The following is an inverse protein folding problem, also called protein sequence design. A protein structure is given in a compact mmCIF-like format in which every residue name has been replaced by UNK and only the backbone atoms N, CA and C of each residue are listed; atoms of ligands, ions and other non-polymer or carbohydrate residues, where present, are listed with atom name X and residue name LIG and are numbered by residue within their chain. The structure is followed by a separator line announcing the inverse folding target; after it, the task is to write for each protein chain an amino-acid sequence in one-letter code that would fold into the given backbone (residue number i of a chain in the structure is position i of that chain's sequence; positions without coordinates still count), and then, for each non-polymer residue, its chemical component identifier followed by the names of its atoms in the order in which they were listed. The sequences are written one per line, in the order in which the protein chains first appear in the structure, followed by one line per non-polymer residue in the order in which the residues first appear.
data_IF_808774992825
#
_entry.id   IF_808774992825
#
_cell.length_a   1.000
_cell.length_b   1.000
_cell.length_c   1.000
_cell.angle_alpha   90.00
_cell.angle_beta   90.00
_cell.angle_gamma   90.00
#
_symmetry.space_group_name_H-M   'P 1'
#
loop_
_entity.id
_entity.type
_entity.pdbx_description
1 polymer ?
#
# COMPACT_ATOMS: atom_id res chain seq x y z
N UNK A 1 -1.53 16.60 44.54
CA UNK A 1 -1.26 15.96 43.99
C UNK A 1 -2.21 16.19 42.19
N UNK A 2 -1.60 17.07 41.46
CA UNK A 2 -2.03 16.81 39.93
C UNK A 2 -2.90 15.76 39.53
N UNK A 3 -3.79 15.63 38.85
CA UNK A 3 -4.91 14.53 38.68
C UNK A 3 -4.13 13.97 37.23
N UNK A 4 -3.66 12.55 37.21
CA UNK A 4 -3.28 12.43 35.96
C UNK A 4 -4.20 11.91 35.11
N UNK A 5 -3.95 12.60 33.88
CA UNK A 5 -4.63 13.13 32.47
C UNK A 5 -4.68 10.95 32.55
N UNK A 6 -5.99 10.68 32.12
CA UNK A 6 -6.33 9.36 31.64
C UNK A 6 -5.43 9.16 30.24
N UNK A 7 -4.79 8.23 29.81
CA UNK A 7 -4.24 7.55 29.08
C UNK A 7 -4.51 6.27 28.12
N UNK A 8 -4.67 5.89 26.99
CA UNK A 8 -4.43 4.44 26.33
C UNK A 8 -3.44 4.29 25.62
N UNK A 9 -2.28 3.52 25.78
CA UNK A 9 -1.29 2.78 25.09
C UNK A 9 -1.85 1.87 23.93
N UNK A 10 -0.97 1.86 23.02
CA UNK A 10 -1.65 1.76 21.17
C UNK A 10 -0.23 1.13 20.70
N UNK A 11 -0.02 0.10 20.27
CA UNK A 11 1.08 -0.78 20.30
C UNK A 11 1.29 -0.82 18.79
N UNK A 12 2.47 -0.96 18.45
CA UNK A 12 2.57 -0.88 16.90
C UNK A 12 4.46 -2.33 16.65
N UNK A 13 4.17 -2.37 15.74
CA UNK A 13 5.24 -3.19 15.00
C UNK A 13 5.28 -3.39 13.48
N UNK A 14 6.20 -3.70 12.64
CA UNK A 14 6.51 -3.90 11.41
C UNK A 14 6.31 -5.39 11.44
N UNK A 15 6.67 -5.77 10.24
CA UNK A 15 6.39 -7.08 9.83
C UNK A 15 7.93 -8.33 10.46
N UNK A 16 8.78 -7.61 10.53
CA UNK A 16 9.86 -8.89 11.23
C UNK A 16 9.99 -7.82 12.49
N UNK A 17 9.01 -7.49 13.35
CA UNK A 17 9.06 -6.86 14.55
C UNK A 17 10.65 -6.36 15.12
N UNK A 18 11.32 -5.72 14.29
CA UNK A 18 12.71 -4.93 14.54
C UNK A 18 12.00 -3.77 14.80
N UNK A 19 11.07 -3.34 14.09
CA UNK A 19 10.44 -2.18 14.52
C UNK A 19 9.55 -2.55 15.69
N UNK A 20 9.40 -2.21 16.92
CA UNK A 20 8.53 -2.32 17.55
C UNK A 20 8.26 -1.21 18.53
N UNK A 21 7.17 -0.50 18.74
CA UNK A 21 6.96 0.31 19.77
C UNK A 21 5.35 0.82 20.46
N UNK A 22 5.64 1.67 21.49
CA UNK A 22 4.16 2.26 22.17
C UNK A 22 4.35 3.25 22.09
N UNK A 23 2.63 3.95 21.88
CA UNK A 23 2.36 5.38 22.25
C UNK A 23 1.18 5.25 23.31
N UNK A 24 1.71 6.44 24.19
CA UNK A 24 0.66 6.55 25.29
C UNK A 24 -0.12 7.76 24.88
N UNK A 25 -1.24 7.76 24.84
CA UNK A 25 -1.91 8.79 24.07
C UNK A 25 -3.49 9.16 25.28
N UNK A 26 -3.31 10.69 25.37
CA UNK A 26 -4.55 10.91 25.97
C UNK A 26 -5.83 10.69 25.56
N UNK A 27 -6.48 10.22 26.27
CA UNK A 27 -8.19 9.33 25.78
C UNK A 27 -8.63 10.86 24.78
N UNK A 28 -8.60 11.82 25.39
CA UNK A 28 -9.18 13.19 24.84
C UNK A 28 -8.41 13.17 23.99
N UNK A 29 -7.25 12.77 23.09
CA UNK A 29 -6.82 13.20 21.53
C UNK A 29 -7.61 11.97 21.00
N UNK A 30 -8.38 10.99 21.32
CA UNK A 30 -8.33 9.66 20.64
C UNK A 30 -9.95 9.87 19.82
N UNK A 31 -10.17 9.54 18.72
CA UNK A 31 -9.86 9.10 18.28
C UNK A 31 -8.64 9.69 17.09
N UNK A 32 -7.39 9.29 17.34
CA UNK A 32 -6.31 9.86 16.44
C UNK A 32 -7.26 10.07 14.82
N UNK A 33 -7.41 11.16 14.23
CA UNK A 33 -7.56 11.67 12.57
C UNK A 33 -6.42 10.95 11.71
N UNK A 34 -7.01 10.31 10.91
CA UNK A 34 -6.37 9.17 9.82
C UNK A 34 -6.09 9.61 8.08
N UNK A 35 -5.54 10.62 7.44
CA UNK A 35 -5.80 10.32 5.94
C UNK A 35 -4.88 9.59 5.62
N UNK A 36 -6.05 9.84 4.16
CA UNK A 36 -4.74 8.95 3.07
C UNK A 36 -4.28 10.61 2.09
N UNK A 37 -2.85 9.78 1.83
CA UNK A 37 -2.36 10.82 0.99
C UNK A 37 -1.70 9.88 -0.53
N UNK A 38 -2.69 10.65 -1.70
CA UNK A 38 -2.79 9.82 -2.47
C UNK A 38 -1.44 10.58 -3.70
N UNK A 39 -0.52 11.63 -2.99
CA UNK A 39 1.17 12.42 -4.01
C UNK A 39 1.31 11.65 -4.22
N UNK A 40 1.78 11.84 -5.30
CA UNK A 40 3.06 10.76 -6.15
C UNK A 40 4.34 10.52 -4.60
N UNK A 41 4.70 11.95 -4.26
CA UNK A 41 5.74 11.17 -3.52
C UNK A 41 5.22 9.79 -2.36
N UNK A 42 4.22 9.88 -1.97
CA UNK A 42 3.83 8.88 -1.29
C UNK A 42 3.86 7.34 -1.62
N UNK A 43 2.72 7.31 -2.99
CA UNK A 43 2.73 6.49 -3.64
C UNK A 43 4.17 5.87 -4.25
N UNK A 44 5.15 6.51 -4.41
CA UNK A 44 6.09 5.84 -4.73
C UNK A 44 7.50 5.91 -3.70
N UNK A 45 7.44 6.68 -2.80
CA UNK A 45 8.23 6.21 -1.37
C UNK A 45 7.82 4.36 -0.68
N UNK A 46 5.81 4.17 -0.55
CA UNK A 46 5.60 2.99 -0.75
C UNK A 46 5.59 2.18 -1.00
N UNK A 47 5.66 2.23 -2.42
CA UNK A 47 5.02 1.15 -3.55
C UNK A 47 3.45 0.85 -3.44
N UNK A 48 2.79 1.63 -2.66
CA UNK A 48 1.28 1.45 -2.55
C UNK A 48 0.37 2.80 -3.10
N UNK A 49 -0.94 2.32 -3.12
CA UNK A 49 -2.11 3.19 -4.05
C UNK A 49 -2.06 4.10 -2.89
N UNK A 50 -1.60 4.49 -1.93
CA UNK A 50 -1.70 5.70 -1.08
C UNK A 50 -1.06 5.13 0.33
N UNK A 51 -1.06 6.25 1.35
CA UNK A 51 -0.61 5.95 2.17
C UNK A 51 -1.66 6.11 3.85
N UNK A 52 -1.85 5.34 4.78
CA UNK A 52 -2.66 5.68 5.72
C UNK A 52 -1.71 5.97 7.26
N UNK A 53 -1.76 7.78 7.47
CA UNK A 53 -1.08 8.49 8.33
C UNK A 53 -1.97 9.10 9.28
N UNK A 54 -1.72 9.19 10.68
CA UNK A 54 -2.45 10.24 11.51
C UNK A 54 -1.03 11.11 12.45
N UNK A 55 -1.29 12.14 12.57
CA UNK A 55 -0.38 12.96 13.15
C UNK A 55 -0.10 12.83 14.68
N UNK A 56 0.87 12.58 15.66
CA UNK A 56 0.65 12.14 16.91
C UNK A 56 0.02 13.88 17.85
N UNK A 57 -0.17 13.61 18.57
CA UNK A 57 -0.47 14.63 19.38
C UNK A 57 1.37 15.43 20.27
N UNK A 58 1.47 16.37 19.95
CA UNK A 58 2.56 17.03 20.56
C UNK A 58 3.20 17.07 21.78
N UNK A 59 4.60 16.45 21.35
CA UNK A 59 5.32 15.91 22.47
C UNK A 59 4.95 14.53 22.61
N UNK A 60 4.35 13.83 21.90
CA UNK A 60 4.15 12.41 21.73
C UNK A 60 4.85 11.71 20.77
N UNK A 61 5.56 10.87 21.17
CA UNK A 61 7.01 9.88 20.00
C UNK A 61 7.04 8.19 20.60
N UNK A 62 7.56 7.71 19.89
CA UNK A 62 7.58 6.29 20.13
C UNK A 62 8.33 6.09 21.01
N UNK A 63 7.29 5.07 22.27
CA UNK A 63 8.39 4.84 23.06
C UNK A 63 8.70 3.13 22.81
N UNK A 64 9.88 2.92 22.48
CA UNK A 64 10.77 2.01 22.16
C UNK A 64 10.78 0.65 22.99
N UNK A 65 10.32 -0.53 22.28
CA UNK A 65 10.18 -1.73 22.80
C UNK A 65 11.40 -2.45 22.46
N UNK A 66 12.65 -2.68 23.80
CA UNK A 66 13.59 -3.36 23.25
C UNK A 66 13.74 -4.54 23.10
N UNK A 67 14.34 -5.18 21.99
CA UNK A 67 15.55 -4.49 21.83
C UNK A 67 15.42 -3.87 20.52
N UNK A 68 14.41 -3.11 20.11
CA UNK A 68 13.76 -2.07 19.05
C UNK A 68 14.48 -0.43 19.56
N UNK A 69 14.37 -0.09 18.61
CA UNK A 69 15.00 1.59 18.40
C UNK A 69 14.95 2.39 17.14
N UNK A 70 15.60 3.73 17.36
CA UNK A 70 15.38 4.09 15.96
C UNK A 70 16.73 3.83 14.92
N UNK A 71 17.74 3.05 15.49
CA UNK A 71 18.57 2.16 15.01
C UNK A 71 18.37 1.02 14.13
N UNK A 72 16.85 0.74 13.89
CA UNK A 72 16.10 0.04 13.24
C UNK A 72 15.19 0.39 11.84
N UNK A 73 15.62 1.95 11.95
CA UNK A 73 14.87 2.97 10.83
C UNK A 73 16.08 3.21 9.82
N UNK A 74 15.40 3.09 8.75
CA UNK A 74 16.55 3.98 7.73
C UNK A 74 15.93 5.23 7.20
N UNK A 75 16.16 6.74 7.15
CA UNK A 75 15.01 7.81 6.76
C UNK A 75 15.60 8.12 5.44
N UNK A 76 14.37 8.09 4.88
CA UNK A 76 14.98 9.39 3.16
C UNK A 76 14.24 10.40 3.43
N UNK A 77 15.06 11.24 3.19
CA UNK A 77 14.77 13.04 2.28
C UNK A 77 14.39 12.90 1.38
N UNK A 78 13.83 13.25 0.62
CA UNK A 78 13.65 12.71 -0.96
C UNK A 78 14.05 14.31 -1.75
N UNK A 79 14.09 15.74 -1.17
CA UNK A 79 15.24 16.39 -1.66
C UNK A 79 15.47 17.27 -0.56
N UNK A 80 16.40 18.42 -0.41
CA UNK A 80 17.03 19.38 0.84
C UNK A 80 16.08 20.49 1.15
N UNK A 81 14.84 20.35 0.46
CA UNK A 81 14.04 21.53 0.93
C UNK A 81 12.87 20.81 1.15
N UNK A 82 13.06 19.17 1.74
CA UNK A 82 11.79 18.99 2.26
C UNK A 82 11.68 19.07 3.72
N UNK A 83 10.30 19.13 4.07
CA UNK A 83 9.66 19.46 5.76
C UNK A 83 10.01 18.28 6.25
N UNK A 84 10.53 16.73 5.25
CA UNK A 84 10.03 15.73 6.43
C UNK A 84 10.89 14.61 5.95
N UNK A 85 11.39 14.23 7.34
CA UNK A 85 11.72 12.45 6.95
C UNK A 85 10.76 11.58 7.33
N UNK A 86 10.89 10.68 5.38
CA UNK A 86 10.47 9.56 6.01
C UNK A 86 10.94 8.28 6.72
N UNK A 87 10.29 7.64 7.46
CA UNK A 87 11.58 6.36 8.31
C UNK A 87 10.70 4.93 7.50
N UNK A 88 11.41 3.97 7.53
CA UNK A 88 11.10 2.95 7.35
C UNK A 88 12.21 2.03 7.88
N UNK A 89 11.33 0.26 8.42
CA UNK A 89 12.15 -0.48 8.80
C UNK A 89 13.56 -0.82 7.53
N UNK A 90 14.63 -0.63 8.32
CA UNK A 90 15.69 -0.93 7.71
C UNK A 90 15.91 -2.59 7.12
N UNK A 91 15.25 -3.61 7.84
CA UNK A 91 15.16 -5.15 7.85
C UNK A 91 14.13 -5.66 6.29
N UNK A 92 13.14 -5.12 6.86
CA UNK A 92 11.72 -5.64 6.19
C UNK A 92 10.64 -4.34 5.20
N UNK A 93 11.28 -2.88 5.10
CA UNK A 93 11.01 -1.65 4.67
C UNK A 93 9.84 -1.15 4.77
N UNK A 94 9.25 -1.95 5.92
CA UNK A 94 7.59 -1.36 6.62
C UNK A 94 7.80 -0.06 6.87
N UNK A 95 7.25 0.88 6.43
CA UNK A 95 6.99 2.64 6.38
C UNK A 95 6.25 2.36 7.87
N UNK A 96 7.20 3.09 8.61
CA UNK A 96 6.88 3.33 9.84
C UNK A 96 5.91 4.73 10.08
N UNK A 97 6.09 6.01 9.40
CA UNK A 97 6.05 7.09 9.28
C UNK A 97 6.68 8.59 8.38
N UNK A 98 6.41 9.92 9.28
CA UNK A 98 7.25 10.90 8.86
C UNK A 98 7.48 11.83 10.18
N UNK A 99 8.80 11.98 10.02
CA UNK A 99 9.28 13.26 11.19
C UNK A 99 9.53 14.43 10.33
N UNK A 100 8.80 15.22 11.19
CA UNK A 100 8.84 16.70 10.90
C UNK A 100 9.69 17.75 12.13
N UNK A 101 10.34 18.22 11.49
CA UNK A 101 10.18 19.81 12.37
C UNK A 101 9.47 20.06 13.53
N UNK A 102 9.85 20.34 14.54
CA UNK A 102 8.84 20.68 15.62
C UNK A 102 8.41 22.48 15.13
N UNK A 103 8.93 23.17 14.26
CA UNK A 103 8.27 24.22 14.11
C UNK A 103 8.57 24.74 12.32
N UNK A 104 7.56 25.40 11.62
CA UNK A 104 7.85 25.73 10.22
C UNK A 104 9.62 26.61 9.97
N UNK A 105 9.55 25.69 9.57
CA UNK A 105 11.32 26.31 8.72
C UNK A 105 10.87 27.72 7.60
N UNK A 106 10.97 28.51 8.87
CA UNK A 106 10.46 29.81 7.74
C UNK A 106 12.33 30.77 7.48
N UNK A 107 13.25 30.32 8.09
CA UNK A 107 14.48 30.76 7.65
C UNK A 107 15.94 30.01 7.37
N UNK A 108 16.83 30.26 7.03
CA UNK A 108 18.23 29.52 7.51
C UNK A 108 18.46 29.18 8.54
N UNK A 109 18.16 30.75 9.49
CA UNK A 109 18.84 30.76 10.88
C UNK A 109 17.90 29.63 11.27
N UNK A 110 16.87 29.25 11.32
CA UNK A 110 15.87 28.42 12.25
C UNK A 110 16.74 26.77 11.55
N UNK A 111 17.08 26.32 10.53
CA UNK A 111 17.81 24.83 10.49
C UNK A 111 18.72 24.88 11.04
N UNK A 112 19.59 25.78 11.66
CA UNK A 112 21.18 25.35 12.28
C UNK A 112 20.96 25.67 14.01
N UNK A 113 19.53 25.69 14.10
CA UNK A 113 18.76 25.88 15.72
C UNK A 113 17.99 24.69 16.47
N UNK A 114 18.21 23.58 15.58
CA UNK A 114 17.32 22.33 15.16
C UNK A 114 18.14 21.02 16.14
N UNK A 115 18.86 21.20 16.77
CA UNK A 115 19.38 19.92 17.10
C UNK A 115 19.42 19.37 18.54
N UNK A 116 18.38 19.67 18.75
CA UNK A 116 17.80 19.37 20.34
C UNK A 116 16.27 18.03 19.85
N UNK A 117 16.76 17.01 20.04
CA UNK A 117 16.25 15.74 19.27
C UNK A 117 14.79 15.36 19.95
N UNK A 118 14.21 16.59 20.97
CA UNK A 118 13.13 16.24 21.86
C UNK A 118 11.89 17.58 20.74
N UNK A 119 11.95 17.93 20.01
CA UNK A 119 11.38 18.97 19.08
C UNK A 119 10.27 18.44 18.27
N UNK A 120 10.58 16.87 17.35
CA UNK A 120 10.54 16.53 16.16
C UNK A 120 8.47 16.21 16.13
N UNK A 121 8.12 16.29 15.43
CA UNK A 121 6.03 16.14 15.20
C UNK A 121 6.24 14.38 15.07
N UNK A 122 5.79 13.47 15.05
CA UNK A 122 5.52 12.77 14.08
C UNK A 122 4.12 12.53 12.99
N UNK A 123 3.90 12.19 12.19
CA UNK A 123 2.83 11.58 11.79
C UNK A 123 2.95 10.02 11.29
N UNK A 124 2.26 8.72 11.95
CA UNK A 124 2.93 7.63 12.04
C UNK A 124 1.92 7.14 11.16
N UNK A 125 2.55 5.87 10.12
CA UNK A 125 1.61 4.85 10.04
C UNK A 125 0.56 4.17 10.60
N UNK A 126 -0.85 3.93 10.73
CA UNK A 126 -1.63 3.89 11.31
C UNK A 126 -1.78 2.12 10.83
N UNK A 127 -1.80 1.76 10.08
CA UNK A 127 -1.12 0.67 9.53
C UNK A 127 -1.02 -0.31 10.09
N UNK A 128 0.62 -0.13 10.69
CA UNK A 128 1.61 -1.19 11.72
C UNK A 128 0.69 -1.39 13.62
N UNK A 129 -0.44 -0.83 13.80
CA UNK A 129 -0.57 -1.10 15.02
C UNK A 129 -1.78 -2.46 14.92
N UNK A 130 -1.57 -2.79 16.12
CA UNK A 130 -2.07 -3.97 16.54
C UNK A 130 -3.51 -3.80 16.73
N UNK A 131 -3.93 -3.02 17.76
CA UNK A 131 -5.40 -2.29 17.68
C UNK A 131 -5.73 -1.12 16.90
N UNK A 132 -5.84 -1.51 15.72
CA UNK A 132 -6.32 -0.69 14.71
C UNK A 132 -7.64 -0.81 14.72
N UNK A 133 -8.80 0.31 15.05
CA UNK A 133 -10.19 0.42 15.23
C UNK A 133 -10.38 1.89 14.85
N UNK A 134 -11.88 2.55 14.64
CA UNK A 134 -12.16 3.53 14.51
C UNK A 134 -12.49 4.19 16.06
N UNK A 135 -12.18 3.71 17.05
CA UNK A 135 -11.83 4.44 18.57
C UNK A 135 -10.39 4.55 18.68
N UNK A 136 -9.49 4.48 18.21
CA UNK A 136 -8.37 4.77 17.99
C UNK A 136 -7.63 5.66 16.86
N UNK A 137 -8.19 4.97 15.57
CA UNK A 137 -8.01 5.54 14.50
C UNK A 137 -8.86 5.86 13.81
N UNK A 138 -9.33 7.00 13.47
CA UNK A 138 -10.68 7.29 12.53
C UNK A 138 -10.08 8.14 11.23
N UNK A 139 -10.24 6.80 10.13
CA UNK A 139 -10.29 7.34 9.05
C UNK A 139 -11.35 7.97 8.16
N UNK A 140 -10.84 9.38 7.79
CA UNK A 140 -11.91 10.73 7.48
C UNK A 140 -11.69 10.91 6.27
N UNK A 141 -10.59 11.04 5.59
CA UNK A 141 -10.52 11.78 4.42
C UNK A 141 -9.18 11.44 3.34
N UNK A 142 -9.35 11.27 2.12
CA UNK A 142 -8.48 11.32 1.00
C UNK A 142 -7.70 13.05 0.85
N UNK A 143 -6.27 12.93 0.94
CA UNK A 143 -5.54 14.27 0.41
C UNK A 143 -4.89 14.33 -1.10
N UNK A 144 -4.43 15.24 -1.26
CA UNK A 144 -3.94 15.34 -2.93
C UNK A 144 -4.30 14.24 -3.53
N UNK A 145 -5.77 13.85 -3.99
CA UNK A 145 -6.19 13.04 -4.80
C UNK A 145 -5.88 13.26 -6.33
N UNK A 146 -5.56 14.65 -6.88
CA UNK A 146 -5.38 15.21 -8.17
C UNK A 146 -3.91 15.23 -8.31
N UNK A 147 -3.03 15.15 -7.05
CA UNK A 147 -1.65 14.72 -7.18
C UNK A 147 -1.16 13.50 -8.48
N UNK A 148 -1.80 12.35 -8.51
CA UNK A 148 -1.72 11.61 -9.27
C UNK A 148 -1.99 11.74 -10.83
N UNK A 149 -1.00 11.36 -11.90
CA UNK A 149 -1.69 11.26 -13.16
C UNK A 149 -2.65 10.89 -13.40
N UNK A 150 -3.72 11.41 -14.30
CA UNK A 150 -5.22 10.73 -14.78
C UNK A 150 -6.07 10.99 -13.54
N UNK A 151 -6.08 11.80 -12.50
CA UNK A 151 -6.46 12.23 -11.30
C UNK A 151 -7.58 11.01 -11.13
N UNK A 152 -7.03 9.67 -11.09
CA UNK A 152 -7.88 8.45 -10.52
C UNK A 152 -6.95 8.47 -9.34
N UNK A 153 -7.51 7.07 -8.58
CA UNK A 153 -6.92 6.79 -7.06
C UNK A 153 -7.79 6.15 -6.34
N UNK A 154 -7.36 5.69 -5.14
CA UNK A 154 -7.89 4.70 -4.18
C UNK A 154 -9.50 5.40 -3.90
N UNK A 155 -9.11 6.79 -3.95
CA UNK A 155 -10.24 7.83 -3.35
C UNK A 155 -11.86 7.31 -4.34
N UNK A 156 -11.54 6.84 -5.34
CA UNK A 156 -12.73 6.97 -6.23
C UNK A 156 -13.00 5.33 -6.10
N UNK A 157 -12.57 4.05 -5.19
CA UNK A 157 -12.80 3.27 -5.07
C UNK A 157 -12.90 3.07 -3.01
N UNK A 158 -13.02 4.38 -2.64
CA UNK A 158 -13.10 4.16 -1.00
C UNK A 158 -14.22 5.48 -0.67
N UNK A 159 -15.15 6.09 -1.45
CA UNK A 159 -15.82 7.41 -1.28
C UNK A 159 -15.87 7.47 0.16
N UNK A 160 -16.75 6.19 0.84
CA UNK A 160 -16.97 6.20 2.43
C UNK A 160 -16.10 5.17 3.24
N UNK A 161 -16.49 5.15 4.57
CA UNK A 161 -15.79 4.03 5.45
C UNK A 161 -16.69 4.29 6.28
N UNK A 162 -17.30 3.03 7.06
CA UNK A 162 -18.19 3.20 8.31
C UNK A 162 -19.68 3.67 8.15
N UNK A 163 -19.89 3.57 7.02
CA UNK A 163 -21.36 4.76 6.63
C UNK A 163 -21.21 6.04 6.62
N UNK A 164 -19.55 6.91 7.01
CA UNK A 164 -19.60 7.84 6.91
C UNK A 164 -18.78 8.22 5.28
N UNK A 165 -19.13 9.85 4.38
CA UNK A 165 -18.34 10.07 3.58
C UNK A 165 -17.01 10.53 4.05
N UNK A 166 -15.84 9.88 3.01
CA UNK A 166 -15.25 10.55 2.84
C UNK A 166 -14.45 11.80 2.53
N UNK A 167 -14.14 12.76 3.37
CA UNK A 167 -13.40 14.14 2.81
C UNK A 167 -12.37 14.00 1.53
N UNK A 168 -12.99 14.87 0.75
CA UNK A 168 -11.79 14.43 -0.58
C UNK A 168 -10.90 15.89 -0.61
N UNK A 169 -9.92 15.87 -0.64
CA UNK A 169 -9.24 17.25 -0.74
C UNK A 169 -8.22 17.21 -1.91
N UNK A 170 -8.12 18.43 -3.07
CA UNK A 170 -7.34 18.59 -3.75
C UNK A 170 -5.77 19.08 -2.78
N UNK A 171 -5.47 19.32 -4.33
CA UNK A 171 -4.02 20.15 -4.05
C UNK A 171 -3.65 21.29 -3.27
N UNK A 172 -4.82 22.07 -2.20
CA UNK A 172 -4.51 22.89 -1.52
C UNK A 172 -5.09 22.20 -0.29
N UNK A 173 -4.54 21.35 0.25
CA UNK A 173 -4.82 20.34 1.89
C UNK A 173 -3.33 21.43 2.59
N UNK A 174 -2.75 22.86 2.51
CA UNK A 174 -2.17 23.58 3.42
C UNK A 174 -3.20 24.32 3.66
N UNK A 175 -3.08 25.42 5.29
CA UNK A 175 -3.93 26.16 5.90
C UNK A 175 -3.37 27.47 4.85
N UNK A 176 -4.52 28.50 4.29
CA UNK A 176 -4.25 29.35 3.62
C UNK A 176 -3.40 30.32 3.57
N UNK A 177 -2.60 30.35 5.11
CA UNK A 177 -1.23 31.27 5.48
C UNK A 177 0.23 30.13 5.17
N UNK A 178 -0.02 28.98 4.75
CA UNK A 178 1.37 28.36 4.43
C UNK A 178 1.56 28.53 2.93
N UNK A 179 2.74 29.30 2.98
CA UNK A 179 3.27 30.23 1.43
C UNK A 179 4.23 28.89 1.50
N UNK A 180 3.77 27.24 1.25
CA UNK A 180 4.56 26.21 0.52
C UNK A 180 4.45 25.88 -1.18
N UNK A 181 5.68 26.00 -1.92
CA UNK A 181 5.51 26.03 -3.05
C UNK A 181 5.37 24.62 -3.19
N UNK A 182 4.55 23.98 -3.15
CA UNK A 182 4.47 22.56 -3.68
C UNK A 182 5.73 22.46 -4.86
N UNK A 183 6.69 21.33 -5.19
CA UNK A 183 7.13 20.93 -5.76
C UNK A 183 6.29 21.07 -7.38
N UNK A 184 6.87 21.50 -8.23
CA UNK A 184 5.84 21.34 -10.05
C UNK A 184 5.66 19.51 -10.03
N UNK A 185 4.70 19.55 -10.27
CA UNK A 185 4.00 17.78 -10.23
C UNK A 185 5.16 17.20 -11.44
N UNK A 186 5.99 16.14 -11.40
CA UNK A 186 6.73 15.64 -12.53
C UNK A 186 6.12 15.64 -14.10
N UNK A 187 6.95 15.69 -14.76
CA UNK A 187 6.32 15.50 -16.43
C UNK A 187 5.81 14.51 -16.69
N UNK A 188 4.74 14.18 -17.17
CA UNK A 188 4.01 13.05 -17.16
C UNK A 188 4.65 12.14 -17.86
N UNK A 189 4.73 10.57 -17.84
CA UNK A 189 5.33 9.62 -17.87
C UNK A 189 5.04 9.27 -19.88
N UNK A 190 6.28 9.55 -20.44
CA UNK A 190 6.26 9.12 -21.65
C UNK A 190 5.63 7.63 -21.59
N UNK A 191 5.57 6.83 -23.24
CA UNK A 191 5.20 6.17 -23.98
C UNK A 191 6.95 5.66 -23.78
N UNK A 192 6.86 4.33 -23.39
CA UNK A 192 8.44 3.67 -23.58
C UNK A 192 8.33 2.45 -24.11
N UNK A 193 9.27 1.95 -25.31
CA UNK A 193 9.78 1.10 -26.03
C UNK A 193 10.63 0.03 -25.61
N UNK A 194 10.84 -1.01 -26.28
CA UNK A 194 11.86 -2.00 -26.08
C UNK A 194 12.57 -1.61 -27.51
N UNK A 195 14.23 -2.39 -27.05
CA UNK A 195 15.60 -1.72 -28.31
C UNK A 195 14.65 -1.20 -29.38
N UNK A 196 15.77 -0.80 -30.55
CA UNK A 196 15.04 0.21 -31.84
C UNK A 196 14.33 -0.47 -32.29
N UNK A 197 14.16 -1.75 -32.92
CA UNK A 197 13.69 -2.59 -33.75
C UNK A 197 12.56 -3.32 -33.47
N UNK A 198 12.17 -3.78 -32.30
CA UNK A 198 10.66 -4.23 -31.87
C UNK A 198 9.54 -2.89 -31.49
N UNK A 199 9.58 -1.79 -31.30
CA UNK A 199 8.22 -1.33 -31.48
C UNK A 199 7.23 -1.63 -30.06
N UNK A 200 7.75 -2.78 -29.31
CA UNK A 200 7.00 -3.05 -28.44
C UNK A 200 7.08 -2.54 -26.82
N UNK A 201 5.77 -1.81 -26.77
CA UNK A 201 5.20 -0.88 -25.73
C UNK A 201 5.75 -1.56 -23.95
N UNK A 202 6.43 -0.48 -23.45
CA UNK A 202 7.14 -1.51 -22.38
C UNK A 202 6.29 0.01 -21.07
N UNK A 203 6.20 -0.59 -19.83
CA UNK A 203 5.29 0.14 -18.77
C UNK A 203 6.66 0.28 -17.48
N UNK A 204 7.08 1.33 -17.46
CA UNK A 204 7.69 1.31 -16.41
C UNK A 204 7.34 0.89 -15.02
N UNK A 205 8.18 0.83 -14.04
CA UNK A 205 8.21 0.84 -12.34
C UNK A 205 9.04 1.58 -12.15
N UNK A 206 8.90 2.66 -10.64
CA UNK A 206 9.77 3.16 -10.27
C UNK A 206 9.97 3.51 -9.11
N UNK A 207 10.36 3.29 -7.86
CA UNK A 207 10.54 3.85 -6.84
C UNK A 207 11.05 5.25 -6.90
N UNK A 208 10.80 5.93 -5.60
CA UNK A 208 10.86 8.11 -5.36
C UNK A 208 12.10 8.35 -5.68
N UNK A 209 13.19 7.50 -5.43
CA UNK A 209 14.43 7.85 -5.10
C UNK A 209 15.00 7.46 -6.79
N UNK A 210 14.55 6.75 -7.75
CA UNK A 210 14.93 6.41 -9.23
C UNK A 210 16.02 5.23 -8.64
N UNK A 211 16.61 4.53 -7.58
CA UNK A 211 17.53 3.37 -7.02
C UNK A 211 17.12 2.16 -7.52
N UNK A 212 15.60 1.95 -7.71
CA UNK A 212 14.61 0.74 -8.56
C UNK A 212 14.46 1.04 -9.33
N UNK A 213 14.31 1.15 -10.80
CA UNK A 213 13.50 1.41 -12.04
C UNK A 213 14.15 -0.13 -12.93
N UNK A 214 12.62 -0.21 -13.54
CA UNK A 214 12.09 -1.73 -14.51
C UNK A 214 10.97 -1.38 -15.34
N UNK A 215 11.06 -1.93 -16.52
CA UNK A 215 9.97 -2.18 -17.71
C UNK A 215 9.47 -3.67 -17.66
N UNK A 216 8.15 -3.55 -18.27
CA UNK A 216 8.09 -5.06 -18.44
C UNK A 216 6.65 -4.43 -19.82
N UNK A 217 6.97 -5.83 -20.39
CA UNK A 217 5.77 -5.48 -21.76
C UNK A 217 4.94 -5.98 -21.58
N UNK A 218 3.89 -6.07 -23.03
CA UNK A 218 2.55 -6.34 -22.76
C UNK A 218 2.86 -8.09 -22.78
N UNK A 219 1.65 -8.75 -22.52
CA UNK A 219 1.63 -10.47 -22.64
C UNK A 219 2.31 -10.58 -23.92
N UNK A 220 2.85 -11.50 -24.00
CA UNK A 220 3.60 -11.87 -25.81
C UNK A 220 2.95 -12.95 -25.77
N UNK A 221 3.07 -13.46 -27.26
CA UNK A 221 2.74 -14.67 -27.88
C UNK A 221 2.89 -15.82 -27.12
N UNK A 222 4.21 -15.72 -26.27
CA UNK A 222 5.06 -16.75 -25.92
C UNK A 222 4.09 -17.28 -24.35
N UNK A 223 3.94 -16.18 -24.02
CA UNK A 223 3.14 -16.09 -22.12
C UNK A 223 1.54 -16.67 -23.23
N UNK A 224 0.59 -16.53 -24.18
CA UNK A 224 -0.74 -16.67 -24.38
C UNK A 224 -0.76 -17.64 -24.90
N UNK A 225 0.92 -18.52 -25.20
CA UNK A 225 0.91 -20.42 -25.77
C UNK A 225 1.24 -20.79 -24.52
N UNK A 226 1.36 -20.52 -23.14
CA UNK A 226 1.89 -21.26 -22.07
C UNK A 226 1.10 -20.97 -21.16
N UNK A 227 0.55 -22.27 -20.70
CA UNK A 227 -0.51 -22.79 -20.48
C UNK A 227 -0.86 -22.31 -18.60
N UNK A 228 0.11 -22.13 -17.89
CA UNK A 228 0.69 -22.03 -16.44
C UNK A 228 0.76 -20.41 -16.73
N UNK A 229 1.63 -19.44 -17.59
CA UNK A 229 1.66 -18.21 -17.48
C UNK A 229 0.81 -17.20 -17.90
N UNK A 230 -0.38 -18.11 -19.08
CA UNK A 230 -1.51 -17.56 -19.13
C UNK A 230 -2.45 -17.35 -17.94
N UNK A 231 -2.54 -17.83 -17.15
CA UNK A 231 -3.40 -17.53 -15.94
C UNK A 231 -3.21 -16.21 -15.37
N UNK A 232 -2.18 -15.58 -15.65
CA UNK A 232 -2.06 -14.23 -15.15
C UNK A 232 -2.28 -13.18 -16.24
N UNK A 233 -2.43 -13.35 -17.18
CA UNK A 233 -3.10 -12.68 -18.71
C UNK A 233 -4.63 -12.30 -17.94
N UNK A 234 -5.50 -11.29 -18.69
CA UNK A 234 -6.87 -11.11 -18.64
C UNK A 234 -7.27 -11.63 -19.73
N UNK A 235 -8.73 -12.55 -18.80
CA UNK A 235 -9.13 -13.36 -20.03
C UNK A 235 -9.96 -12.33 -20.83
N UNK A 236 -10.17 -11.19 -20.42
CA UNK A 236 -11.10 -9.96 -21.82
C UNK A 236 -10.10 -9.52 -22.34
N UNK A 237 -8.98 -9.31 -22.31
CA UNK A 237 -7.92 -8.30 -22.81
C UNK A 237 -6.75 -9.23 -22.80
N UNK A 238 -6.01 -10.28 -24.13
CA UNK A 238 -5.19 -10.85 -23.97
C UNK A 238 -3.87 -9.60 -24.17
N UNK A 239 -3.74 -8.15 -24.54
CA UNK A 239 -3.18 -7.47 -23.93
C UNK A 239 -2.99 -6.97 -22.76
N UNK A 240 -3.65 -7.54 -21.88
CA UNK A 240 -3.53 -6.42 -20.46
C UNK A 240 -3.14 -7.74 -19.11
N UNK A 241 -2.11 -7.54 -18.63
CA UNK A 241 -1.50 -8.62 -17.21
C UNK A 241 -3.31 -8.84 -16.27
N UNK A 242 -3.25 -9.31 -15.02
CA UNK A 242 -4.02 -9.21 -14.13
C UNK A 242 -3.13 -8.57 -12.83
N UNK A 243 -4.58 -7.70 -11.93
CA UNK A 243 -4.08 -6.98 -11.12
C UNK A 243 -5.00 -7.65 -9.53
N UNK A 244 -4.68 -7.19 -8.54
CA UNK A 244 -5.28 -7.00 -7.30
C UNK A 244 -5.58 -6.32 -6.59
N UNK A 245 -6.04 -5.83 -5.53
CA UNK A 245 -5.48 -5.23 -4.53
C UNK A 245 -5.41 -6.46 -3.29
N UNK A 246 -5.03 -5.88 -2.13
CA UNK A 246 -4.34 -7.41 -1.49
C UNK A 246 -4.27 -6.88 -0.05
N UNK A 247 -5.13 -7.30 1.14
CA UNK A 247 -5.35 -6.73 2.47
C UNK A 247 -4.96 -7.64 3.26
N UNK A 248 -4.35 -8.40 2.58
CA UNK A 248 -3.29 -9.43 4.25
C UNK A 248 -2.70 -8.73 5.18
N UNK A 249 -2.54 -9.24 6.26
CA UNK A 249 -1.95 -8.66 7.41
C UNK A 249 -0.53 -8.40 7.30
N UNK A 250 0.35 -9.27 6.68
CA UNK A 250 1.55 -9.09 6.15
C UNK A 250 1.73 -7.97 5.02
N UNK A 251 1.28 -7.73 3.90
CA UNK A 251 1.37 -6.70 3.07
C UNK A 251 0.82 -5.25 4.21
N UNK A 252 -0.16 -5.46 5.44
CA UNK A 252 -0.54 -4.32 5.80
C UNK A 252 0.89 -3.87 6.70
N UNK A 253 1.90 -4.83 7.56
CA UNK A 253 2.72 -4.74 8.02
C UNK A 253 4.54 -4.80 7.45
N UNK A 254 4.03 -4.84 5.93
CA UNK A 254 5.36 -4.83 5.25
C UNK A 254 5.57 -2.98 4.53
N UNK A 255 4.12 -2.55 4.26
CA UNK A 255 4.08 -1.56 3.54
C UNK A 255 3.37 -0.31 4.40
N UNK A 256 2.95 -0.78 5.32
CA UNK A 256 2.53 0.60 6.19
C UNK A 256 0.89 0.65 6.20
N UNK A 257 0.40 0.56 4.91
CA UNK A 257 -0.94 0.58 4.16
C UNK A 257 -1.92 -0.50 4.60
N UNK A 258 -3.25 -0.07 4.60
CA UNK A 258 -4.29 -1.06 4.72
C UNK A 258 -4.81 -1.77 3.67
N UNK A 259 -3.91 -1.08 2.05
CA UNK A 259 -4.00 -1.68 0.84
C UNK A 259 -2.98 -2.03 0.06
N UNK A 260 -2.53 -2.81 -0.58
CA UNK A 260 -1.63 -3.08 -1.36
C UNK A 260 -2.02 -3.13 -3.07
N UNK A 261 -1.59 -2.97 -3.85
CA UNK A 261 -1.68 -2.97 -5.31
C UNK A 261 -0.89 -4.02 -6.13
N UNK A 262 -1.13 -5.21 -6.72
CA UNK A 262 0.22 -6.16 -7.44
C UNK A 262 -0.24 -5.87 -8.88
N UNK A 263 0.19 -6.64 -9.85
CA UNK A 263 0.12 -6.75 -10.63
C UNK A 263 0.76 -8.11 -10.79
N UNK A 264 0.76 -8.76 -11.81
CA UNK A 264 1.58 -10.48 -11.32
C UNK A 264 2.59 -10.86 -13.02
N UNK A 265 3.53 -10.87 -13.00
CA UNK A 265 4.37 -10.44 -14.20
C UNK A 265 5.51 -12.17 -14.38
N UNK A 266 5.35 -12.34 -15.11
CA UNK A 266 6.60 -13.20 -15.61
C UNK A 266 8.38 -13.00 -15.08
N UNK A 267 8.68 -12.78 -14.25
CA UNK A 267 10.35 -12.60 -13.90
C UNK A 267 11.02 -12.56 -14.96
N UNK A 268 11.16 -12.96 -16.17
CA UNK A 268 11.72 -13.48 -17.20
C UNK A 268 11.76 -11.91 -18.26
N UNK A 269 10.31 -11.35 -18.42
CA UNK A 269 9.45 -10.38 -18.54
C UNK A 269 10.67 -8.99 -18.50
N UNK A 270 11.14 -9.01 -17.04
CA UNK A 270 11.72 -7.61 -16.45
C UNK A 270 12.95 -7.15 -16.93
N UNK A 271 12.92 -5.79 -17.41
CA UNK A 271 14.04 -5.18 -17.65
C UNK A 271 14.51 -4.17 -17.11
N UNK A 272 15.71 -4.29 -16.06
CA UNK A 272 16.74 -5.04 -16.92
C UNK A 272 16.35 -6.54 -16.02
N UNK A 273 16.44 -7.82 -16.82
CA UNK A 273 16.39 -8.59 -16.00
C UNK A 273 16.69 -8.94 -14.48
N UNK A 274 15.59 -9.76 -13.81
CA UNK A 274 15.91 -9.72 -12.42
C UNK A 274 15.13 -11.06 -11.59
N UNK A 275 17.02 -11.54 -11.15
CA UNK A 275 16.30 -12.80 -10.63
C UNK A 275 15.50 -13.49 -9.25
N UNK A 276 15.59 -14.75 -9.26
CA UNK A 276 15.21 -14.96 -8.02
C UNK A 276 15.19 -14.14 -6.28
N UNK A 277 16.50 -13.90 -6.48
CA UNK A 277 17.17 -13.16 -5.24
C UNK A 277 16.15 -11.48 -5.34
N UNK A 278 15.58 -11.48 -6.26
CA UNK A 278 14.85 -9.97 -6.60
C UNK A 278 15.70 -8.53 -6.26
N UNK A 279 16.63 -8.75 -6.40
CA UNK A 279 17.90 -8.02 -6.72
C UNK A 279 18.12 -7.27 -8.03
N UNK A 280 17.75 -5.77 -7.68
CA UNK A 280 17.52 -4.47 -8.86
C UNK A 280 18.04 -3.48 -8.06
N UNK A 281 19.01 -2.66 -8.62
CA UNK A 281 19.61 -1.22 -8.12
C UNK A 281 19.74 -1.34 -6.58
N UNK A 282 19.02 -0.58 -6.31
CA UNK A 282 19.33 -0.07 -4.53
C UNK A 282 18.46 -1.33 -3.82
N UNK A 283 17.53 -2.34 -4.34
CA UNK A 283 16.74 -3.38 -3.82
C UNK A 283 16.88 -4.07 -2.46
N UNK A 284 16.81 -3.92 -1.47
CA UNK A 284 17.27 -5.29 -0.69
C UNK A 284 16.04 -5.92 -0.33
N UNK A 285 16.53 -7.81 -0.17
CA UNK A 285 15.68 -8.55 0.08
C UNK A 285 15.81 -9.32 0.84
N UNK A 286 14.88 -10.17 1.91
CA UNK A 286 14.50 -10.88 2.78
C UNK A 286 13.58 -11.61 2.55
N UNK A 287 13.88 -12.71 3.04
CA UNK A 287 12.76 -13.84 3.20
C UNK A 287 11.72 -14.08 4.66
N UNK A 288 10.76 -13.80 4.23
CA UNK A 288 9.12 -13.26 4.93
C UNK A 288 9.12 -14.59 5.50
N UNK A 289 8.97 -15.75 5.01
CA UNK A 289 8.97 -17.23 5.28
C UNK A 289 9.57 -18.43 4.41
N UNK A 290 9.53 -19.00 4.75
CA UNK A 290 9.87 -20.33 3.97
C UNK A 290 9.66 -20.60 2.61
N UNK A 291 10.72 -20.35 1.77
CA UNK A 291 10.14 -19.88 0.23
C UNK A 291 9.97 -18.84 -0.48
N UNK A 292 9.47 -18.34 0.41
CA UNK A 292 8.98 -16.47 0.34
C UNK A 292 9.88 -15.34 0.28
N UNK A 293 10.10 -14.64 -0.67
CA UNK A 293 11.17 -13.61 -0.92
C UNK A 293 9.89 -11.89 -0.76
N UNK A 294 10.54 -11.17 -0.05
CA UNK A 294 10.06 -10.23 -0.28
C UNK A 294 11.18 -9.14 -1.00
N UNK A 295 10.91 -7.92 -1.60
CA UNK A 295 11.96 -6.76 -2.01
C UNK A 295 11.52 -5.28 -2.33
N UNK A 296 12.28 -4.52 -1.27
CA UNK A 296 11.77 -3.10 -0.94
C UNK A 296 13.20 -2.25 -1.33
N UNK A 297 12.95 -0.85 -1.99
CA UNK A 297 13.86 -0.25 -2.08
C UNK A 297 14.77 0.24 -0.53
N UNK A 298 16.03 0.08 -0.55
CA UNK A 298 16.94 0.13 0.66
C UNK A 298 17.49 1.40 0.99
N UNK A 299 16.74 2.58 -0.05
CA UNK A 299 17.42 4.12 -0.07
C UNK A 299 16.29 4.51 0.58
N UNK A 300 14.81 4.53 -0.15
CA UNK A 300 13.47 4.79 0.07
C UNK A 300 12.44 4.33 0.85
N UNK A 301 12.24 2.84 0.75
CA UNK A 301 11.70 2.01 1.82
C UNK A 301 10.69 1.39 0.35
N UNK A 302 10.54 2.21 -0.30
CA UNK A 302 9.50 1.55 -1.61
C UNK A 302 9.10 0.01 -2.02
N UNK A 303 8.12 -0.61 -1.41
CA UNK A 303 7.57 -2.15 -1.40
C UNK A 303 7.98 -2.36 -3.09
N UNK A 304 8.93 -3.27 -3.50
CA UNK A 304 8.67 -3.52 -5.07
C UNK A 304 7.99 -4.71 -5.63
N UNK A 305 8.85 -6.03 -5.07
CA UNK A 305 8.17 -7.30 -5.65
C UNK A 305 7.99 -8.37 -3.71
N UNK A 306 7.15 -9.68 -4.64
CA UNK A 306 7.01 -10.39 -3.81
C UNK A 306 6.50 -11.74 -4.68
N UNK A 307 7.81 -12.46 -4.12
CA UNK A 307 8.20 -13.67 -5.03
C UNK A 307 7.55 -15.61 -4.04
N UNK A 308 7.46 -16.25 -4.49
CA UNK A 308 7.19 -17.32 -3.93
C UNK A 308 7.76 -18.52 -4.62
N UNK A 309 8.77 -19.60 -4.56
CA UNK A 309 9.09 -21.29 -4.38
C UNK A 309 7.85 -21.69 -5.73
N UNK A 310 6.37 -21.50 -4.36
CA UNK A 310 5.16 -22.12 -5.49
C UNK A 310 4.88 -21.80 -6.67
N UNK A 311 5.22 -20.44 -7.01
CA UNK A 311 5.22 -20.01 -8.21
C UNK A 311 6.38 -19.25 -9.03
N UNK A 312 7.20 -19.66 -8.84
CA UNK A 312 8.62 -19.14 -9.20
C UNK A 312 9.35 -18.74 -10.61
N UNK A 313 8.22 -19.12 -11.22
CA UNK A 313 8.32 -18.15 -12.49
C UNK A 313 7.93 -16.85 -12.54
N UNK A 314 6.92 -16.47 -11.99
CA UNK A 314 5.93 -15.69 -11.51
C UNK A 314 6.39 -14.72 -10.46
N UNK A 315 6.60 -13.33 -10.47
CA UNK A 315 6.54 -11.98 -9.27
C UNK A 315 5.41 -11.24 -9.35
N UNK A 316 4.95 -11.14 -7.99
CA UNK A 316 3.76 -9.58 -8.10
C UNK A 316 4.92 -8.23 -7.93
N UNK A 317 3.85 -7.71 -8.87
CA UNK A 317 5.23 -6.08 -8.58
C UNK A 317 4.33 -5.40 -7.89
N UNK A 318 4.42 -4.22 -7.10
CA UNK A 318 4.19 -3.56 -6.90
C UNK A 318 3.28 -2.43 -7.69
N UNK A 319 2.17 -2.33 -7.73
CA UNK A 319 1.88 -1.16 -8.44
C UNK A 319 1.81 0.09 -8.33
N UNK A 320 1.95 0.89 -6.93
CA UNK A 320 2.14 1.67 -6.86
C UNK A 320 3.47 2.58 -7.23
N UNK A 321 4.28 1.53 -7.74
CA UNK A 321 5.48 2.05 -8.79
C UNK A 321 5.34 2.37 -9.84
N UNK A 322 4.20 2.24 -10.62
CA UNK A 322 3.72 2.25 -12.07
C UNK A 322 3.80 3.81 -12.56
N UNK A 323 4.94 3.89 -13.48
CA UNK A 323 4.45 4.92 -14.17
C UNK A 323 3.74 4.93 -15.36
N UNK A 324 2.42 4.99 -14.84
CA UNK A 324 1.77 5.13 -16.24
C UNK A 324 0.71 6.52 -16.52
N UNK A 325 0.56 7.24 -17.65
CA UNK A 325 0.05 8.36 -18.18
C UNK A 325 -1.98 8.07 -17.08
N UNK A 326 -1.94 7.20 -17.05
CA UNK A 326 -3.54 7.02 -16.95
C UNK A 326 -3.24 6.81 -15.28
N UNK A 327 -2.34 6.69 -14.68
CA UNK A 327 -2.25 6.81 -13.11
C UNK A 327 -2.03 5.49 -12.58
N UNK A 328 -2.48 5.67 -11.39
CA UNK A 328 -2.59 4.26 -10.40
C UNK A 328 -2.93 2.54 -11.00
N UNK A 329 -3.87 3.00 -11.43
CA UNK A 329 -4.45 2.19 -11.93
C UNK A 329 -4.40 1.33 -13.32
N UNK A 330 -3.47 2.34 -14.15
CA UNK A 330 -3.38 1.37 -15.58
C UNK A 330 -4.20 0.78 -16.22
N UNK A 331 -5.01 1.13 -16.13
CA UNK A 331 -6.33 0.68 -17.04
C UNK A 331 -5.88 -0.67 -18.40
N UNK A 332 -5.40 0.67 -19.18
CA UNK A 332 -4.45 0.28 -20.61
C UNK A 332 -3.82 -1.41 -20.55
N UNK A 333 -3.23 -1.51 -19.67
CA UNK A 333 -2.24 -2.28 -18.99
C UNK A 333 -2.31 -2.79 -18.66
N UNK A 334 -3.72 -3.07 -17.30
CA UNK A 334 -4.17 -4.75 -16.65
C UNK A 334 -5.62 -4.57 -16.43
N UNK A 335 -6.00 -5.07 -16.00
CA UNK A 335 -7.15 -5.30 -15.86
C UNK A 335 -7.35 -6.16 -14.25
N UNK A 336 -8.04 -5.44 -13.54
CA UNK A 336 -8.44 -5.30 -12.02
C UNK A 336 -9.29 -6.42 -11.82
N UNK A 337 -9.16 -7.54 -10.57
CA UNK A 337 -10.01 -8.58 -10.59
C UNK A 337 -10.70 -8.00 -9.21
N UNK A 338 -12.05 -7.89 -10.12
CA UNK A 338 -13.84 -6.99 -9.75
C UNK A 338 -14.85 -8.28 -8.85
N UNK A 339 -14.71 -7.76 -7.70
CA UNK A 339 -15.55 -8.91 -7.02
C UNK A 339 -15.12 -9.54 -5.53
N UNK A 340 -13.80 -9.37 -6.07
CA UNK A 340 -13.17 -10.19 -4.75
C UNK A 340 -11.71 -9.35 -4.52
N UNK A 341 -11.32 -8.80 -3.47
CA UNK A 341 -10.13 -8.64 -2.94
C UNK A 341 -9.13 -9.80 -2.53
N UNK A 342 -8.13 -9.54 -2.20
CA UNK A 342 -7.34 -10.67 -2.02
C UNK A 342 -7.19 -10.80 -0.37
N UNK A 343 -7.02 -12.16 0.43
CA UNK A 343 -7.11 -12.18 1.84
C UNK A 343 -8.02 -11.46 2.57
N UNK A 344 -9.39 -11.03 2.38
CA UNK A 344 -10.12 -10.45 2.90
C UNK A 344 -10.50 -10.62 4.19
N UNK A 345 -10.18 -11.73 4.37
CA UNK A 345 -10.75 -12.64 6.02
C UNK A 345 -9.17 -11.79 6.64
N UNK A 346 -8.33 -11.70 6.85
CA UNK A 346 -7.15 -11.40 7.48
C UNK A 346 -6.92 -10.04 7.44
N UNK A 347 -7.87 -8.93 6.15
CA UNK A 347 -7.99 -7.93 6.74
C UNK A 347 -8.85 -7.67 7.66
N UNK A 348 -10.03 -8.29 7.35
CA UNK A 348 -11.09 -8.36 8.69
C UNK A 348 -10.59 -8.71 10.19
N UNK A 349 -9.66 -9.30 10.09
CA UNK A 349 -9.15 -9.59 11.58
C UNK A 349 -8.61 -8.33 11.75
N UNK A 350 -7.68 -7.60 11.29
CA UNK A 350 -6.52 -6.53 11.72
C UNK A 350 -7.34 -5.46 11.74
N UNK A 351 -8.45 -5.19 11.52
CA UNK A 351 -9.43 -3.98 11.29
C UNK A 351 -10.25 -3.81 12.43
N UNK A 352 -10.57 -5.26 13.69
CA UNK A 352 -11.16 -5.35 14.68
C UNK A 352 -12.35 -4.63 14.80
N UNK A 353 -12.92 -4.46 13.45
CA UNK A 353 -14.31 -3.86 13.68
C UNK A 353 -14.92 -5.30 13.09
N UNK A 354 -16.38 -4.91 13.18
CA UNK A 354 -17.51 -5.88 12.73
C UNK A 354 -17.41 -5.36 10.73
N UNK A 355 -17.63 -6.55 9.88
CA UNK A 355 -17.67 -5.80 8.41
C UNK A 355 -18.11 -4.72 8.14
N UNK A 356 -19.41 -4.53 8.45
CA UNK A 356 -19.95 -2.57 8.85
C UNK A 356 -18.92 -1.54 8.70
N UNK A 357 -17.76 -1.46 9.35
CA UNK A 357 -17.41 -0.46 9.61
C UNK A 357 -15.28 -0.87 9.07
N UNK A 358 -14.98 -1.06 8.37
CA UNK A 358 -14.02 -2.19 7.82
C UNK A 358 -13.34 -1.04 6.50
N UNK A 359 -12.18 -0.75 6.09
CA UNK A 359 -12.12 -0.33 5.08
C UNK A 359 -11.96 -1.58 4.13
N UNK A 360 -12.28 -2.49 3.98
CA UNK A 360 -12.94 -3.66 3.05
C UNK A 360 -14.51 -3.23 3.10
N UNK A 361 -15.18 -2.79 4.19
CA UNK A 361 -16.31 -2.49 3.36
C UNK A 361 -16.55 -1.70 2.12
N UNK A 362 -16.08 -0.74 2.50
CA UNK A 362 -16.33 0.49 1.01
C UNK A 362 -15.53 0.68 -0.13
N UNK A 363 -14.89 -1.09 0.10
CA UNK A 363 -14.06 -1.24 -0.98
C UNK A 363 -15.07 -2.30 -1.65
N UNK A 364 -16.10 -3.24 -1.29
CA UNK A 364 -16.34 -4.22 -1.11
C UNK A 364 -18.50 -3.67 -1.98
N UNK A 365 -18.35 -2.45 -1.28
CA UNK A 365 -19.67 -1.78 -2.05
C UNK A 365 -19.70 -0.89 -3.24
N UNK A 366 -17.90 -1.10 -3.54
CA UNK A 366 -18.20 -0.65 -5.08
C UNK A 366 -17.43 -2.08 -5.94
N UNK A 367 -17.09 -3.03 -5.04
CA UNK A 367 -16.82 -4.25 -6.13
C UNK A 367 -18.79 -4.51 -6.46
N UNK A 368 -19.38 -4.57 -5.58
CA UNK A 368 -20.90 -4.88 -5.84
C UNK A 368 -21.83 -3.19 -6.41
N UNK A 369 -21.14 -2.33 -6.39
CA UNK A 369 -21.80 -1.21 -7.42
C UNK A 369 -21.48 -1.19 -8.43
N UNK A 370 -20.43 -1.77 -8.96
CA UNK A 370 -19.92 -1.60 -10.52
C UNK A 370 -20.69 -2.62 -10.93
N UNK A 371 -21.01 -3.86 -10.02
CA UNK A 371 -21.24 -4.74 -10.60
C UNK A 371 -22.72 -4.53 -10.79
N UNK A 372 -23.74 -3.87 -10.24
CA UNK A 372 -24.30 -3.07 -10.73
C UNK A 372 -24.88 -2.21 -11.07
N UNK A 373 -23.97 -1.39 -11.61
CA UNK A 373 -24.16 -0.45 -12.66
C UNK A 373 -23.80 -1.13 -14.14
N UNK A 374 -23.14 -2.01 -14.21
CA UNK A 374 -22.96 -2.58 -15.58
C UNK A 374 -23.48 -3.89 -15.81
N UNK A 375 -24.75 -4.02 -15.69
CA UNK A 375 -25.70 -4.97 -16.06
C UNK A 375 -25.87 -5.43 -17.84
N UNK A 376 -25.12 -3.76 -18.25
CA UNK A 376 -25.38 -3.73 -19.68
C UNK A 376 -23.94 -3.83 -20.40
N UNK A 377 -23.20 -5.45 -20.85
CA UNK A 377 -22.56 -5.64 -21.23
C UNK A 377 -21.08 -5.13 -21.09
N UNK A 378 -20.16 -5.71 -20.60
CA UNK A 378 -18.57 -6.11 -20.04
C UNK A 378 -18.07 -7.17 -19.10
N UNK A 379 -18.61 -7.76 -17.67
CA UNK A 379 -17.90 -7.97 -16.83
C UNK A 379 -18.53 -8.90 -16.27
N UNK A 380 -18.33 -10.13 -16.90
CA UNK A 380 -18.67 -11.54 -16.16
C UNK A 380 -18.04 -11.80 -14.48
N UNK A 381 -18.59 -11.86 -13.55
CA UNK A 381 -17.84 -12.14 -12.18
C UNK A 381 -17.93 -13.75 -11.99
N UNK A 382 -16.76 -13.82 -12.04
CA UNK A 382 -16.17 -15.16 -11.54
C UNK A 382 -16.15 -15.46 -10.30
N UNK A 383 -17.17 -15.93 -10.05
CA UNK A 383 -17.13 -16.73 -8.79
C UNK A 383 -16.22 -18.68 -9.16
N UNK A 384 -15.88 -18.58 -8.47
CA UNK A 384 -14.94 -20.18 -9.14
C UNK A 384 -13.94 -20.33 -10.09
N UNK A 385 -12.61 -21.11 -9.59
CA UNK A 385 -11.30 -21.33 -10.65
C UNK A 385 -10.60 -20.17 -10.07
N UNK A 386 -10.04 -19.74 -9.25
CA UNK A 386 -8.80 -19.27 -8.44
C UNK A 386 -8.81 -19.75 -6.80
N UNK A 387 -9.72 -21.11 -6.42
CA UNK A 387 -9.20 -21.78 -5.33
C UNK A 387 -8.92 -22.87 -5.92
N UNK A 388 -7.12 -22.70 -6.36
CA UNK A 388 -6.43 -24.32 -6.70
C UNK A 388 -5.20 -23.20 -7.34
N UNK A 389 -4.70 -22.47 -6.68
CA UNK A 389 -3.22 -22.08 -6.89
C UNK A 389 -2.26 -22.14 -5.34
N UNK A 390 -2.94 -22.63 -4.41
CA UNK A 390 -2.47 -23.03 -3.30
C UNK A 390 -2.22 -24.95 -2.88
N UNK A 391 -1.85 -25.16 -3.21
CA UNK A 391 -1.65 -26.70 -2.93
C UNK A 391 -1.31 -26.82 -1.29
N UNK A 392 -2.87 -27.72 -0.85
CA UNK A 392 -3.24 -28.38 0.69
C UNK A 392 -3.53 -27.54 1.54
N UNK A 393 -4.67 -27.30 1.42
CA UNK A 393 -5.30 -28.04 3.33
C UNK A 393 -4.73 -29.07 4.06
N UNK A 394 -3.86 -28.22 4.71
CA UNK A 394 -4.33 -29.84 6.00
C UNK A 394 -5.15 -29.16 6.55
N UNK A 395 -5.85 -30.01 6.69
CA UNK A 395 -6.87 -31.27 7.48
C UNK A 395 -6.79 -31.08 9.27
N UNK A 396 -6.95 -30.20 10.10
CA UNK A 396 -6.64 -30.29 11.38
C UNK A 396 -7.18 -30.40 11.86
N UNK A 397 -7.87 -32.19 12.49
CA UNK A 397 -8.74 -32.82 12.67
C UNK A 397 -8.75 -32.16 14.06
N UNK A 398 -10.33 -32.45 14.54
CA UNK A 398 -10.78 -32.38 15.67
C UNK A 398 -10.63 -31.33 17.00
N UNK A 399 -11.86 -30.81 16.85
CA UNK A 399 -12.71 -31.14 18.24
C UNK A 399 -14.21 -29.73 17.52
N UNK A 400 -15.52 -30.62 17.74
CA UNK A 400 -16.57 -29.80 17.87
C UNK A 400 -16.73 -28.69 18.42
N UNK A 401 -18.12 -27.67 18.02
CA UNK A 401 -19.36 -27.99 17.56
C UNK A 401 -20.32 -27.22 17.31
N UNK A 402 -21.17 -27.96 15.88
CA UNK A 402 -22.53 -27.50 15.47
C UNK A 402 -23.73 -25.98 16.01
N UNK A 403 -23.75 -25.60 14.95
CA UNK A 403 -24.94 -25.22 14.65
C UNK A 403 -24.96 -24.66 13.73
N UNK A 404 -25.32 -25.24 12.27
CA UNK A 404 -26.99 -25.76 11.46
C UNK A 404 -27.47 -24.79 10.83
N UNK A 405 -27.01 -24.54 9.69
CA UNK A 405 -28.49 -24.20 8.67
C UNK A 405 -28.88 -22.99 8.10
N UNK A 406 -28.95 -22.12 7.34
CA UNK A 406 -29.81 -22.16 6.14
C UNK A 406 -29.24 -22.01 4.72
N UNK A 407 -29.59 -23.07 3.96
CA UNK A 407 -29.38 -22.92 2.38
C UNK A 407 -30.26 -21.73 1.53
N UNK A 408 -29.61 -21.05 0.83
CA UNK A 408 -30.68 -20.32 -0.41
C UNK A 408 -30.45 -20.56 -1.48
N UNK A 409 -31.30 -21.35 -2.66
CA UNK A 409 -30.97 -21.04 -3.82
C UNK A 409 -30.38 -20.44 -4.77
N UNK A 410 -30.03 -21.09 -5.81
CA UNK A 410 -29.65 -20.37 -6.87
C UNK A 410 -30.94 -20.81 -7.83
N UNK A 411 -31.52 -19.21 -8.48
CA UNK A 411 -32.76 -19.39 -9.98
C UNK A 411 -31.61 -18.51 -11.36
N UNK A 412 -31.18 -19.43 -12.08
CA UNK A 412 -30.25 -18.73 -13.41
C UNK A 412 -31.86 -18.15 -13.80
N UNK A 413 -31.74 -16.99 -14.63
CA UNK A 413 -32.30 -17.12 -16.09
C UNK A 413 -31.51 -16.01 -17.15
#
# INVERSE_FOLDING_TARGET
MAAQTPTKTLTAHCFCRAVHYKLTIPITSLPLRTHLCHCGICRFTHGAPCVFHAPLPVGITPQWVAPSGPHNLTSYRHTSGALSDRVFCSTCGCQIGDIWPAKPINSKEDEEKEDAADNRHWTISTSIFTEHSPSNFQIDKHIFTDSAPGKVGLHQLLPRISRRDMEIYTGHFLPPNANRILPPPPAPPQAEFGNTDSKEERLRCECHCGGVSFTFPRPTKAILGNSELNKFVSPTDPRKWLASLDLCDDCRLLNGTHVTAWTFLPLQLLEPAVGTDLIIGTSKTFESSKGVRRAFCGTCGATVFYWSEDRADIVDVALGLVRASEGLFAESWVTWRNGRVAYQESGESADGSPVEDSVLDGMLILALANELAESDQRWAMFHGYILDLDGKETQNNGHTSRADNTALFLVII
#
